data_IF_978253244896
#
_entry.id   IF_978253244896
#
_cell.length_a   1.000
_cell.length_b   1.000
_cell.length_c   1.000
_cell.angle_alpha   90.00
_cell.angle_beta   90.00
_cell.angle_gamma   90.00
#
_symmetry.space_group_name_H-M   'P 1'
#
loop_
_entity.id
_entity.type
_entity.pdbx_description
1 polymer ?
#
# COMPACT_ATOMS: atom_id res chain seq x y z
N UNK A 1 9.91 2.40 -5.81
CA UNK A 1 10.20 3.70 -7.34
C UNK A 1 9.83 3.37 -8.56
N UNK A 2 10.76 1.82 -9.29
CA UNK A 2 10.60 2.00 -10.29
C UNK A 2 9.63 1.08 -11.03
N UNK A 3 8.55 0.66 -10.46
CA UNK A 3 7.30 0.16 -10.61
C UNK A 3 6.62 1.31 -11.13
N UNK A 4 6.36 2.30 -10.11
CA UNK A 4 5.85 3.58 -10.80
C UNK A 4 6.20 4.24 -12.07
N UNK A 5 7.79 4.66 -12.12
CA UNK A 5 8.04 5.45 -13.33
C UNK A 5 7.62 4.59 -14.51
N UNK A 6 8.18 2.98 -14.36
CA UNK A 6 8.58 2.49 -15.62
C UNK A 6 6.94 2.26 -16.23
N UNK A 7 6.39 2.24 -15.35
CA UNK A 7 4.50 2.11 -15.72
C UNK A 7 3.38 2.97 -16.01
N UNK A 8 3.81 4.47 -15.20
CA UNK A 8 3.18 5.33 -15.00
C UNK A 8 2.45 5.57 -16.50
N UNK A 9 2.90 5.71 -17.41
CA UNK A 9 2.22 5.45 -18.80
C UNK A 9 0.93 4.94 -18.94
N UNK A 10 0.87 3.25 -18.45
CA UNK A 10 -0.14 2.54 -18.60
C UNK A 10 -1.49 3.41 -18.09
N UNK A 11 -2.51 3.29 -19.31
CA UNK A 11 -3.87 3.66 -18.86
C UNK A 11 -4.74 2.97 -18.23
N UNK A 12 -4.60 1.69 -18.55
CA UNK A 12 -5.10 0.22 -17.59
C UNK A 12 -4.57 0.78 -15.88
N UNK A 13 -3.75 0.93 -15.79
CA UNK A 13 -3.39 1.06 -14.09
C UNK A 13 -3.69 1.77 -13.42
N UNK A 14 -5.12 1.17 -12.47
CA UNK A 14 -5.68 2.28 -11.74
C UNK A 14 -5.21 2.63 -9.99
N UNK A 15 -4.49 1.36 -9.79
CA UNK A 15 -4.32 0.94 -8.50
C UNK A 15 -2.69 0.99 -8.49
N UNK A 16 -1.97 1.35 -7.34
CA UNK A 16 -0.58 0.91 -7.10
C UNK A 16 -0.58 0.18 -5.65
N UNK A 17 -0.52 -0.69 -5.57
CA UNK A 17 -0.33 -2.54 -4.60
C UNK A 17 0.41 -2.03 -3.54
N UNK A 18 0.95 -1.50 -2.44
CA UNK A 18 1.71 -1.27 -1.05
C UNK A 18 2.41 -2.53 -1.15
N UNK A 19 1.62 -3.72 -0.31
CA UNK A 19 1.84 -4.94 0.03
C UNK A 19 0.52 -5.61 -0.21
N UNK A 20 0.86 -7.06 0.06
CA UNK A 20 0.35 -8.51 0.24
C UNK A 20 0.48 -9.33 1.36
N UNK A 21 -0.36 -9.33 1.86
CA UNK A 21 -0.60 -10.28 3.64
C UNK A 21 0.36 -10.25 4.49
N UNK A 22 1.47 -9.10 4.42
CA UNK A 22 2.51 -8.73 5.00
C UNK A 22 2.29 -8.80 6.80
N UNK A 23 1.15 -9.27 7.52
CA UNK A 23 1.29 -9.18 8.00
C UNK A 23 1.42 -11.25 8.97
N UNK A 24 1.22 -11.73 7.85
CA UNK A 24 1.08 -13.31 8.29
C UNK A 24 2.66 -13.37 9.16
N UNK A 25 3.81 -12.21 9.03
CA UNK A 25 5.13 -12.42 9.84
C UNK A 25 4.88 -11.82 10.98
N UNK A 26 3.79 -11.35 11.16
CA UNK A 26 3.65 -10.33 12.69
C UNK A 26 3.40 -9.22 12.51
N UNK A 27 3.02 -8.35 13.35
CA UNK A 27 3.10 -6.74 12.88
C UNK A 27 4.10 -6.08 14.07
N UNK A 28 4.83 -5.24 13.33
CA UNK A 28 6.21 -4.34 13.99
C UNK A 28 5.61 -2.36 13.65
N UNK A 29 6.09 -1.75 14.65
CA UNK A 29 6.32 -0.23 14.26
C UNK A 29 6.97 0.74 13.03
N UNK A 30 8.13 -0.66 12.93
CA UNK A 30 8.95 -0.48 12.21
C UNK A 30 8.09 -0.94 10.09
N UNK A 31 7.20 -2.06 10.86
CA UNK A 31 6.43 -1.89 9.48
C UNK A 31 5.82 -1.43 9.08
N UNK A 32 4.86 -0.63 10.17
CA UNK A 32 3.43 0.59 9.73
C UNK A 32 4.39 1.45 9.04
N UNK A 33 5.67 2.19 10.06
CA UNK A 33 6.08 3.13 9.40
C UNK A 33 6.91 3.18 7.77
N UNK A 34 7.16 2.17 7.50
CA UNK A 34 7.29 1.35 6.00
C UNK A 34 6.42 1.57 5.19
N UNK A 35 5.02 1.34 5.65
CA UNK A 35 4.25 1.34 4.58
C UNK A 35 3.27 2.78 4.72
N UNK A 36 3.49 3.93 5.57
CA UNK A 36 3.61 5.07 5.46
C UNK A 36 4.41 5.76 4.23
N UNK A 37 5.90 5.51 4.50
CA UNK A 37 6.42 5.70 3.46
C UNK A 37 6.58 5.85 2.23
N UNK A 38 6.02 4.15 2.33
CA UNK A 38 5.69 4.01 0.68
C UNK A 38 4.25 4.61 0.28
N UNK A 39 3.48 4.80 1.12
CA UNK A 39 2.25 5.90 0.66
C UNK A 39 2.67 6.63 0.16
N UNK A 40 3.27 7.46 0.96
CA UNK A 40 3.67 8.88 0.45
C UNK A 40 4.60 8.80 -0.70
N UNK A 41 5.53 8.00 -0.88
CA UNK A 41 6.14 7.99 -1.72
C UNK A 41 5.48 7.34 -3.07
N UNK A 42 4.10 6.51 -3.40
CA UNK A 42 3.35 6.62 -4.10
C UNK A 42 2.91 8.05 -4.73
N UNK A 43 2.47 8.48 -3.76
CA UNK A 43 1.71 9.83 -4.13
C UNK A 43 2.71 11.27 -4.33
N UNK A 44 4.22 10.86 -3.80
CA UNK A 44 5.51 11.90 -4.74
C UNK A 44 5.14 11.27 -6.37
N UNK A 45 5.60 10.00 -6.33
CA UNK A 45 5.56 9.97 -7.50
C UNK A 45 4.33 9.90 -8.95
N UNK A 46 3.23 9.65 -8.15
CA UNK A 46 2.18 9.55 -8.94
C UNK A 46 0.74 9.88 -8.11
N UNK A 47 0.09 11.28 -8.15
CA UNK A 47 -0.74 11.73 -7.43
C UNK A 47 -2.04 11.15 -7.93
N UNK A 48 -2.39 10.62 -8.80
CA UNK A 48 -3.33 10.50 -10.19
C UNK A 48 -4.23 9.22 -9.97
N UNK A 49 -3.33 8.51 -9.39
CA UNK A 49 -3.77 6.72 -8.89
C UNK A 49 -3.65 6.80 -7.63
N UNK A 50 -4.87 5.78 -7.16
CA UNK A 50 -4.94 5.37 -5.74
C UNK A 50 -3.89 3.69 -5.43
N UNK A 51 -3.50 3.96 -4.38
CA UNK A 51 -3.17 3.12 -3.30
C UNK A 51 -3.70 2.18 -2.18
N UNK A 52 -3.55 0.96 -2.50
CA UNK A 52 -4.29 -0.25 -2.01
C UNK A 52 -3.10 -1.05 -1.49
N UNK A 53 -3.91 -1.58 -0.34
CA UNK A 53 -3.42 -3.15 0.54
C UNK A 53 -3.97 -4.24 0.19
N UNK A 54 -3.33 -5.49 0.54
CA UNK A 54 -4.26 -6.68 0.10
C UNK A 54 -4.03 -7.27 2.04
N UNK A 55 -4.95 -6.69 2.77
CA UNK A 55 -4.64 -7.83 4.21
C UNK A 55 -4.99 -9.24 3.92
N UNK A 56 -4.28 -9.98 4.87
CA UNK A 56 -4.13 -11.64 5.14
C UNK A 56 -5.99 -11.56 5.93
N UNK A 57 -6.81 -12.77 5.54
CA UNK A 57 -8.10 -12.91 6.41
C UNK A 57 -7.87 -12.61 8.10
N UNK A 58 -6.82 -12.90 8.57
CA UNK A 58 -6.53 -12.74 9.88
C UNK A 58 -6.15 -11.18 10.54
N UNK A 59 -5.63 -10.19 9.72
CA UNK A 59 -5.05 -8.66 10.06
C UNK A 59 -6.59 -8.12 10.91
N UNK A 60 -6.50 -7.85 12.28
CA UNK A 60 -7.49 -7.45 13.12
C UNK A 60 -8.16 -6.12 12.88
N UNK A 61 -9.20 -5.92 12.66
CA UNK A 61 -10.19 -4.66 12.24
C UNK A 61 -9.97 -3.38 12.65
N UNK A 62 -8.84 -2.83 13.98
CA UNK A 62 -8.06 -1.73 15.10
C UNK A 62 -7.05 -2.16 14.40
N UNK A 63 -6.62 -2.95 12.86
CA UNK A 63 -4.89 -3.09 13.07
C UNK A 63 -4.16 -1.68 12.41
N UNK A 64 -3.28 -0.82 13.15
CA UNK A 64 -2.72 0.26 12.40
C UNK A 64 -2.14 0.21 11.25
N UNK A 65 -2.37 -0.79 10.36
CA UNK A 65 -2.42 -0.73 8.87
C UNK A 65 -3.86 -0.22 7.89
N UNK A 66 -4.90 -0.47 8.95
CA UNK A 66 -6.33 0.24 7.98
C UNK A 66 -6.22 2.32 8.28
N UNK A 67 -6.39 2.41 7.01
CA UNK A 67 -6.42 3.85 6.74
C UNK A 67 -5.37 4.48 6.11
N UNK A 68 -4.06 3.29 5.66
CA UNK A 68 -2.40 4.08 5.86
C UNK A 68 -2.83 4.56 4.00
N UNK A 69 -3.37 3.41 3.17
CA UNK A 69 -3.60 3.61 1.65
C UNK A 69 -4.73 3.80 1.66
N UNK A 70 -5.31 4.72 0.33
CA UNK A 70 -6.65 5.68 -0.10
C UNK A 70 -7.73 3.87 0.00
N UNK A 71 -7.35 3.26 -0.57
CA UNK A 71 -8.12 1.86 -0.28
C UNK A 71 -7.83 0.96 -0.15
N UNK A 72 -8.70 -0.20 0.66
CA UNK A 72 -8.33 -1.53 1.31
C UNK A 72 -9.11 -3.00 0.62
N UNK A 73 -8.45 -3.73 0.47
CA UNK A 73 -9.08 -4.96 0.51
C UNK A 73 -8.33 -5.99 1.57
N UNK A 74 -9.31 -7.34 1.59
CA UNK A 74 -9.45 -8.23 2.23
C UNK A 74 -9.08 -9.84 1.43
#
# INVERSE_FOLDING_TARGET
KELIIQNYNHPSICFWGVSNEILIGGISEQLVENHKELNALCKELDPTRLTTIAHVSMTPIDSPMHGLTDVESY
#
